data_IF_715268877996
#
_entry.id   IF_715268877996
#
_cell.length_a   1.000
_cell.length_b   1.000
_cell.length_c   1.000
_cell.angle_alpha   90.00
_cell.angle_beta   90.00
_cell.angle_gamma   90.00
#
_symmetry.space_group_name_H-M   'P 1'
#
loop_
_entity.id
_entity.type
_entity.pdbx_description
1 polymer ?
#
# COMPACT_ATOMS: atom_id res chain seq x y z
N UNK A 1 13.31 41.93 -13.01
CA UNK A 1 12.92 41.44 -14.19
C UNK A 1 12.65 39.74 -14.18
N UNK A 2 13.73 39.90 -14.22
CA UNK A 2 14.23 37.94 -13.99
C UNK A 2 14.17 36.90 -13.00
N UNK A 3 13.49 38.09 -11.92
CA UNK A 3 13.57 37.34 -10.68
C UNK A 3 12.59 36.32 -10.49
N UNK A 4 10.96 36.41 -11.38
CA UNK A 4 10.14 35.69 -11.37
C UNK A 4 10.45 34.00 -11.51
N UNK A 5 11.24 33.57 -12.68
CA UNK A 5 11.61 32.53 -13.14
C UNK A 5 12.29 31.50 -11.78
N UNK A 6 13.16 32.01 -11.40
CA UNK A 6 13.50 31.26 -9.88
C UNK A 6 12.72 30.92 -9.21
N UNK A 7 11.51 31.71 -8.70
CA UNK A 7 10.51 31.13 -7.85
C UNK A 7 9.58 29.88 -8.68
N UNK A 8 9.51 29.93 -9.90
CA UNK A 8 8.94 29.11 -10.42
C UNK A 8 9.36 27.43 -10.27
N UNK A 9 10.79 27.59 -10.53
CA UNK A 9 11.04 26.91 -10.29
C UNK A 9 11.42 25.75 -9.23
N UNK A 10 11.39 26.68 -8.13
CA UNK A 10 10.91 25.85 -6.49
C UNK A 10 9.84 25.11 -6.42
N UNK A 11 8.95 25.47 -7.00
CA UNK A 11 7.37 25.20 -6.59
C UNK A 11 7.43 23.87 -7.91
N UNK A 12 8.25 23.61 -8.71
CA UNK A 12 7.90 22.04 -9.28
C UNK A 12 8.72 20.93 -8.11
N UNK A 13 9.87 21.47 -7.36
CA UNK A 13 10.58 20.80 -6.56
C UNK A 13 9.94 20.13 -5.69
N UNK A 14 8.67 21.01 -4.99
CA UNK A 14 7.87 20.33 -3.76
C UNK A 14 7.14 18.96 -4.33
N UNK A 15 6.14 19.99 -5.49
CA UNK A 15 5.09 18.38 -6.41
C UNK A 15 5.86 17.38 -5.95
N UNK A 16 7.16 17.37 -6.07
CA UNK A 16 7.89 15.72 -6.68
C UNK A 16 7.63 14.98 -5.38
N UNK A 17 8.10 15.21 -4.47
CA UNK A 17 7.81 14.86 -3.37
C UNK A 17 6.45 14.51 -2.15
N UNK A 18 5.49 14.97 -2.66
CA UNK A 18 3.87 14.77 -2.64
C UNK A 18 3.28 13.10 -2.55
N UNK A 19 3.17 12.46 -2.06
CA UNK A 19 2.70 11.39 -1.93
C UNK A 19 1.13 11.71 -0.93
N UNK A 20 0.26 10.90 -1.96
CA UNK A 20 -0.75 10.67 -1.81
C UNK A 20 -1.42 9.85 -0.69
N UNK A 21 -2.26 10.57 0.08
CA UNK A 21 -3.06 9.22 1.26
C UNK A 21 -4.80 8.70 0.62
N UNK A 22 -4.53 7.61 0.43
CA UNK A 22 -5.79 7.08 -0.39
C UNK A 22 -6.55 6.07 0.52
N UNK A 23 -7.73 6.18 0.25
CA UNK A 23 -8.77 5.06 0.86
C UNK A 23 -8.45 3.30 -0.90
N UNK A 24 -9.08 2.75 -0.54
CA UNK A 24 -9.54 1.43 -1.07
C UNK A 24 -10.19 1.37 -2.24
N UNK A 25 -11.32 2.23 -2.24
CA UNK A 25 -12.11 2.32 -3.08
C UNK A 25 -11.12 3.64 -4.34
N UNK A 26 -10.34 4.56 -4.13
CA UNK A 26 -9.72 5.36 -4.81
C UNK A 26 -8.22 4.59 -5.88
N UNK A 27 -7.93 3.32 -4.74
CA UNK A 27 -6.93 2.89 -5.85
C UNK A 27 -6.74 2.46 -6.98
N UNK A 28 -7.39 2.47 -8.03
CA UNK A 28 -7.37 2.11 -9.21
C UNK A 28 -7.50 3.46 -9.62
N UNK A 29 -7.49 4.30 -9.22
CA UNK A 29 -7.14 6.04 -9.96
C UNK A 29 -5.50 6.43 -9.56
N UNK A 30 -4.73 5.67 -9.60
CA UNK A 30 -3.50 5.97 -8.90
C UNK A 30 -2.43 4.94 -9.23
N UNK A 31 -3.26 3.84 -10.27
CA UNK A 31 -2.12 2.52 -10.73
C UNK A 31 -0.61 3.30 -11.31
N UNK A 32 0.38 2.73 -10.84
CA UNK A 32 1.62 3.06 -11.04
C UNK A 32 2.08 4.58 -10.07
N UNK A 33 1.42 4.43 -9.14
CA UNK A 33 1.52 5.59 -8.56
C UNK A 33 1.84 5.14 -7.27
N UNK A 34 3.26 5.67 -6.61
CA UNK A 34 3.24 5.45 -4.91
C UNK A 34 2.73 6.40 -3.84
N UNK A 35 2.13 5.73 -3.28
CA UNK A 35 1.04 6.43 -2.46
C UNK A 35 0.91 5.71 -1.03
N UNK A 36 0.27 6.54 0.07
CA UNK A 36 -0.34 5.71 1.32
C UNK A 36 -1.30 5.30 1.14
N UNK A 37 -1.61 4.18 1.46
CA UNK A 37 -3.34 3.61 1.30
C UNK A 37 -3.44 3.20 3.31
N UNK A 38 -4.36 3.97 3.39
CA UNK A 38 -5.02 3.66 4.76
C UNK A 38 -6.58 3.16 4.32
N UNK A 39 -6.70 1.87 5.40
CA UNK A 39 -7.94 1.04 5.37
C UNK A 39 -7.84 0.45 6.58
N UNK A 40 -8.79 -0.54 6.99
CA UNK A 40 -8.84 -1.95 7.85
C UNK A 40 -8.99 -3.01 7.03
N UNK A 41 -8.03 -3.74 7.47
CA UNK A 41 -8.25 -5.09 7.02
C UNK A 41 -9.08 -6.06 7.92
N UNK A 42 -9.66 -6.64 6.74
CA UNK A 42 -11.23 -7.01 7.21
C UNK A 42 -10.74 -8.88 6.51
N UNK A 43 -9.51 -8.89 5.99
CA UNK A 43 -9.60 -10.54 5.80
C UNK A 43 -8.04 -11.03 5.40
N UNK A 44 -7.24 -11.67 5.97
CA UNK A 44 -6.29 -12.62 5.63
C UNK A 44 -6.01 -13.77 5.01
N UNK A 45 -5.43 -14.17 4.31
CA UNK A 45 -4.97 -15.18 3.85
C UNK A 45 -3.68 -15.51 3.61
N UNK A 46 -3.08 -16.84 4.17
CA UNK A 46 -1.24 -17.07 4.39
C UNK A 46 -1.20 -18.52 3.14
N UNK A 47 -0.51 -17.43 2.41
CA UNK A 47 0.09 -19.26 1.61
C UNK A 47 0.95 -19.33 1.74
N UNK A 48 1.51 -20.82 1.81
CA UNK A 48 2.32 -21.59 2.16
C UNK A 48 2.99 -22.10 0.64
N UNK A 49 4.43 -21.78 0.54
CA UNK A 49 4.78 -22.13 -1.14
C UNK A 49 6.50 -22.19 -0.60
N UNK A 50 6.93 -23.19 -1.63
CA UNK A 50 8.12 -23.88 -1.84
C UNK A 50 8.86 -22.87 -1.80
N UNK A 51 8.55 -21.30 -2.77
CA UNK A 51 8.88 -20.03 -3.07
C UNK A 51 9.22 -19.29 -1.65
N UNK A 52 8.28 -20.10 -1.18
CA UNK A 52 8.49 -18.67 0.55
C UNK A 52 6.76 -18.56 0.46
N UNK A 53 6.58 -17.77 2.04
CA UNK A 53 4.99 -17.81 2.14
C UNK A 53 5.01 -16.22 1.66
N UNK A 54 3.42 -16.04 1.50
CA UNK A 54 2.74 -15.36 0.90
C UNK A 54 1.55 -15.22 1.76
N UNK A 55 1.09 -13.67 2.12
CA UNK A 55 0.11 -12.99 2.84
C UNK A 55 -0.32 -12.19 2.47
N UNK A 56 -1.77 -12.12 1.74
CA UNK A 56 -2.85 -11.24 1.71
C UNK A 56 -3.53 -10.92 2.50
N UNK A 57 -3.70 -9.31 2.68
CA UNK A 57 -4.67 -8.49 3.18
C UNK A 57 -5.62 -7.77 2.43
N UNK A 58 -6.81 -8.15 2.51
CA UNK A 58 -7.85 -7.54 2.00
C UNK A 58 -8.74 -6.50 3.09
N UNK A 59 -8.68 -5.35 2.28
CA UNK A 59 -8.72 -3.80 2.67
C UNK A 59 -10.32 -3.55 2.52
N UNK A 60 -10.91 -3.09 3.58
CA UNK A 60 -12.04 -2.68 3.36
C UNK A 60 -13.21 -3.83 3.22
N UNK A 61 -13.17 -4.59 2.15
CA UNK A 61 -13.96 -5.63 1.64
C UNK A 61 -13.34 -6.41 1.48
N UNK A 62 -13.90 -7.98 1.77
CA UNK A 62 -13.84 -9.17 1.76
C UNK A 62 -13.51 -9.69 0.07
N UNK A 63 -12.78 -10.47 -0.17
CA UNK A 63 -12.59 -11.15 -1.53
C UNK A 63 -13.84 -11.91 -1.90
N UNK A 64 -14.59 -11.53 -3.61
CA UNK A 64 -14.06 -10.74 -4.38
C UNK A 64 -14.19 -9.59 -4.47
N UNK A 65 -15.21 -8.34 -3.46
CA UNK A 65 -15.72 -7.26 -3.75
C UNK A 65 -14.42 -6.44 -3.24
N UNK A 66 -13.04 -6.72 -2.60
CA UNK A 66 -12.17 -5.85 -2.27
C UNK A 66 -12.28 -4.86 -3.32
N UNK A 67 -11.37 -4.26 -2.54
CA UNK A 67 -11.17 -2.49 -4.11
C UNK A 67 -9.71 -2.99 -4.10
N UNK A 68 -8.80 -3.76 -3.29
CA UNK A 68 -7.37 -3.45 -3.24
C UNK A 68 -6.89 -4.36 -2.08
N UNK A 69 -5.65 -5.64 -2.28
CA UNK A 69 -5.34 -6.44 -2.00
C UNK A 69 -4.11 -5.69 -1.59
N UNK A 70 -3.47 -5.90 0.13
CA UNK A 70 -2.02 -6.02 0.02
C UNK A 70 -1.27 -7.40 0.31
N UNK A 71 0.06 -7.33 -0.63
CA UNK A 71 0.82 -8.48 -0.74
C UNK A 71 2.06 -8.04 -0.07
N UNK A 72 2.20 -9.15 0.78
CA UNK A 72 3.58 -9.03 1.77
C UNK A 72 4.22 -10.81 1.17
N UNK A 73 5.41 -10.96 1.00
CA UNK A 73 5.84 -12.33 0.72
C UNK A 73 7.01 -12.44 1.03
N UNK A 74 7.68 -13.75 1.12
CA UNK A 74 9.21 -13.80 1.09
C UNK A 74 10.18 -13.34 2.66
N UNK A 75 10.97 -12.96 1.79
CA UNK A 75 12.05 -11.98 3.10
C UNK A 75 10.85 -10.80 3.95
N UNK A 76 10.27 -10.30 2.96
CA UNK A 76 9.49 -8.87 3.76
C UNK A 76 8.88 -9.70 4.73
N UNK A 77 7.83 -10.64 4.17
CA UNK A 77 7.22 -11.39 5.57
C UNK A 77 7.54 -11.69 6.46
N UNK A 78 8.77 -12.34 6.51
CA UNK A 78 9.74 -12.74 7.11
C UNK A 78 10.25 -11.73 8.28
N UNK A 79 9.84 -10.40 7.65
CA UNK A 79 10.43 -8.80 8.95
C UNK A 79 9.52 -8.38 9.75
N UNK A 80 7.94 -8.51 8.87
CA UNK A 80 6.83 -8.05 9.45
C UNK A 80 7.07 -8.60 11.27
N UNK A 81 6.39 -7.80 11.94
CA UNK A 81 6.16 -7.88 13.38
C UNK A 81 4.93 -8.31 13.63
N UNK A 82 4.08 -8.24 12.99
CA UNK A 82 2.58 -8.30 12.96
C UNK A 82 2.24 -9.91 12.27
N UNK A 83 1.37 -10.43 13.51
CA UNK A 83 0.97 -11.66 12.72
C UNK A 83 -0.41 -11.62 11.92
N UNK A 84 -0.66 -12.76 11.48
CA UNK A 84 -2.61 -12.41 10.90
C UNK A 84 -3.08 -11.96 11.95
N UNK A 85 -3.16 -12.19 12.92
CA UNK A 85 -4.61 -12.49 14.51
C UNK A 85 -4.11 -10.68 14.73
N UNK A 86 -2.75 -10.59 14.81
CA UNK A 86 -2.46 -8.88 14.97
C UNK A 86 -3.29 -7.92 13.80
N UNK A 87 -2.98 -8.48 12.88
CA UNK A 87 -4.06 -7.58 11.62
C UNK A 87 -5.47 -7.50 11.55
N UNK A 88 -5.49 -8.41 11.60
CA UNK A 88 -7.42 -8.82 11.46
C UNK A 88 -7.95 -7.52 12.18
N UNK A 89 -8.66 -7.04 11.51
CA UNK A 89 -9.91 -5.86 12.22
C UNK A 89 -9.49 -4.70 12.19
N UNK A 90 -7.72 -4.83 12.02
CA UNK A 90 -6.67 -3.18 12.46
C UNK A 90 -7.05 -2.04 11.28
N UNK A 91 -7.02 -0.93 11.47
CA UNK A 91 -6.58 -0.12 10.27
C UNK A 91 -5.60 -0.20 10.14
N UNK A 92 -4.76 -0.03 9.33
CA UNK A 92 -3.12 0.16 8.99
C UNK A 92 -3.02 1.64 7.95
N UNK A 93 -1.71 1.18 7.76
CA UNK A 93 -1.68 2.90 6.86
C UNK A 93 -0.36 2.03 6.07
N UNK A 94 -0.15 2.04 4.48
CA UNK A 94 0.46 0.98 4.17
C UNK A 94 1.64 2.32 2.58
N UNK A 95 2.89 2.03 2.84
CA UNK A 95 3.21 3.38 1.35
C UNK A 95 3.68 2.04 0.78
N UNK A 96 2.89 2.05 -1.06
CA UNK A 96 3.75 1.40 -1.93
C UNK A 96 3.32 1.77 -2.94
N UNK A 97 3.51 1.13 -4.40
CA UNK A 97 3.40 1.37 -5.43
C UNK A 97 2.17 0.54 -5.91
N UNK A 98 0.65 1.53 -6.14
CA UNK A 98 -0.33 0.85 -6.94
C UNK A 98 -0.22 -0.08 -7.66
N UNK A 99 -0.30 -1.17 -8.11
CA UNK A 99 0.09 -2.72 -9.46
C UNK A 99 -1.34 -2.73 -9.75
N UNK A 100 -1.86 -3.29 -11.00
CA UNK A 100 -2.88 -3.58 -10.92
C UNK A 100 -2.44 -5.48 -11.29
N UNK A 101 -3.34 -6.22 -10.87
CA UNK A 101 -2.83 -7.50 -11.26
C UNK A 101 -4.15 -8.03 -11.29
N UNK A 102 -4.65 -8.98 -12.54
CA UNK A 102 -5.98 -9.91 -12.86
C UNK A 102 -6.69 -8.58 -12.54
N UNK A 103 -6.67 -7.37 -13.18
CA UNK A 103 -8.11 -5.83 -13.02
C UNK A 103 -8.03 -5.56 -11.56
N UNK A 104 -7.28 -6.16 -10.85
CA UNK A 104 -7.84 -5.54 -9.21
C UNK A 104 -6.51 -4.92 -8.70
N UNK A 105 -6.75 -3.70 -8.56
CA UNK A 105 -5.41 -2.95 -7.29
C UNK A 105 -4.90 -3.44 -6.90
N UNK A 106 -3.27 -3.53 -6.39
CA UNK A 106 -2.08 -4.36 -5.06
C UNK A 106 -1.71 -3.34 -4.99
N UNK A 107 -0.90 -3.36 -3.70
CA UNK A 107 0.38 -3.06 -3.29
C UNK A 107 0.93 -3.72 -2.84
N UNK A 108 2.03 -4.38 -3.26
CA UNK A 108 2.88 -5.27 -2.69
C UNK A 108 3.84 -4.47 -1.85
N UNK A 109 4.19 -5.35 -0.55
CA UNK A 109 4.82 -4.56 0.34
C UNK A 109 6.39 -4.72 0.16
N UNK A 110 6.86 -3.62 -0.10
CA UNK A 110 8.60 -3.23 -0.48
C UNK A 110 9.57 -3.38 0.84
N UNK A 111 8.85 -3.26 2.03
CA UNK A 111 10.14 -3.07 3.21
C UNK A 111 9.02 -2.89 4.29
N UNK A 112 9.55 -4.12 5.22
CA UNK A 112 8.33 -4.10 6.53
C UNK A 112 8.14 -2.75 7.24
N UNK A 113 9.03 -1.73 7.39
CA UNK A 113 8.57 -0.54 7.92
C UNK A 113 7.71 0.06 7.29
N UNK A 114 7.24 -0.48 5.97
CA UNK A 114 5.93 0.78 5.32
C UNK A 114 4.55 0.11 5.39
N UNK A 115 4.74 -1.18 6.60
CA UNK A 115 3.08 -1.54 6.62
C UNK A 115 3.48 -0.88 8.37
N UNK A 116 2.43 0.31 8.83
CA UNK A 116 1.56 0.19 10.48
C UNK A 116 0.68 0.12 10.43
N UNK A 117 0.32 0.10 11.99
CA UNK A 117 -1.40 -0.10 12.35
C UNK A 117 -1.39 1.05 13.05
N UNK A 118 -2.72 1.98 12.58
CA UNK A 118 -2.84 2.78 12.91
C UNK A 118 -3.94 2.69 14.14
N UNK A 119 -3.40 3.42 15.63
CA UNK A 119 -4.12 3.30 16.56
C UNK A 119 -5.04 4.77 16.91
#
# INVERSE_FOLDING_TARGET
MRNSLITIISLICFNAFSQEIITATQAKDFAGKEVFLVGKVVGTKLFQRPTGNMLLLNIDKMFPENDITVVIEGDILAKVKFTEADLQGKAIKVKGLVSIFKEKPQIKLQNEVDLTIVL
#
